data_IF_282689278071
#
_entry.id   IF_282689278071
#
_cell.length_a   1.000
_cell.length_b   1.000
_cell.length_c   1.000
_cell.angle_alpha   90.00
_cell.angle_beta   90.00
_cell.angle_gamma   90.00
#
_symmetry.space_group_name_H-M   'P 1'
#
loop_
_entity.id
_entity.type
_entity.pdbx_description
1 polymer ?
#
# COMPACT_ATOMS: atom_id res chain seq x y z
N UNK A 1 -13.10 -5.66 3.15
CA UNK A 1 -13.66 -4.94 2.91
C UNK A 1 -14.62 -4.69 4.48
N UNK A 2 -14.97 -3.52 4.98
CA UNK A 2 -15.99 -3.16 5.95
C UNK A 2 -17.32 -3.62 4.99
N UNK A 3 -18.21 -3.94 5.27
CA UNK A 3 -19.52 -3.71 4.95
C UNK A 3 -19.88 -1.64 4.80
N UNK A 4 -19.54 -1.51 5.28
CA UNK A 4 -19.31 0.38 5.30
C UNK A 4 -19.18 1.10 4.10
N UNK A 5 -17.83 0.01 3.71
CA UNK A 5 -17.71 1.03 2.06
C UNK A 5 -18.26 0.48 1.64
N UNK A 6 -18.67 -1.03 1.20
CA UNK A 6 -19.98 -1.38 0.17
C UNK A 6 -20.82 -0.50 0.21
N UNK A 7 -21.41 -0.20 1.47
CA UNK A 7 -22.59 0.59 1.67
C UNK A 7 -22.59 1.96 1.08
N UNK A 8 -21.55 2.27 1.10
CA UNK A 8 -21.23 4.09 0.36
C UNK A 8 -21.08 5.00 1.81
N UNK A 9 -21.40 4.54 2.81
CA UNK A 9 -21.34 5.22 3.95
C UNK A 9 -19.46 6.10 3.85
N UNK A 10 -19.14 6.07 2.81
CA UNK A 10 -17.46 7.15 2.72
C UNK A 10 -18.08 8.45 1.69
N UNK A 11 -19.21 7.78 0.79
CA UNK A 11 -19.65 8.95 -0.69
C UNK A 11 -18.23 8.21 -1.19
N UNK A 12 -18.83 8.96 -2.50
CA UNK A 12 -17.28 9.25 -3.28
C UNK A 12 -16.61 9.45 -2.58
N UNK A 13 -15.05 8.13 -2.97
CA UNK A 13 -13.73 8.70 -2.59
C UNK A 13 -13.19 9.14 -3.53
N UNK A 14 -12.32 10.76 -3.44
CA UNK A 14 -11.92 10.92 -4.22
C UNK A 14 -10.73 11.52 -4.21
N UNK A 15 -9.88 11.27 -2.85
CA UNK A 15 -8.82 11.28 -2.37
C UNK A 15 -7.88 9.80 -1.45
N UNK A 16 -7.13 9.37 -1.80
CA UNK A 16 -6.28 8.61 -0.57
C UNK A 16 -5.05 8.21 -0.95
N UNK A 17 -4.39 7.73 0.20
CA UNK A 17 -3.14 7.80 0.64
C UNK A 17 -2.77 6.35 0.63
N UNK A 18 -1.44 5.86 -0.05
CA UNK A 18 -1.08 4.55 0.47
C UNK A 18 0.44 5.07 1.13
N UNK A 19 0.65 4.68 1.93
CA UNK A 19 2.08 5.00 3.22
C UNK A 19 2.45 3.64 3.44
N UNK A 20 4.34 3.74 2.62
CA UNK A 20 4.56 2.50 3.49
C UNK A 20 6.05 3.28 3.96
N UNK A 21 6.22 3.77 4.44
CA UNK A 21 7.75 4.22 4.94
C UNK A 21 8.49 4.08 6.32
N UNK A 22 9.55 3.24 6.18
CA UNK A 22 10.47 3.12 7.62
C UNK A 22 11.24 4.59 7.27
N UNK A 23 12.01 4.43 8.67
CA UNK A 23 12.79 5.93 8.87
C UNK A 23 14.04 5.11 8.78
N UNK A 24 14.65 3.70 9.26
CA UNK A 24 15.97 3.19 8.97
C UNK A 24 15.19 1.46 8.62
N UNK A 25 14.83 0.99 8.03
CA UNK A 25 14.58 -0.32 7.62
C UNK A 25 14.82 -0.92 6.23
N UNK A 26 16.39 -0.77 5.85
CA UNK A 26 17.15 -1.14 4.51
C UNK A 26 17.06 -2.82 4.88
N UNK A 27 16.78 -3.25 4.03
CA UNK A 27 16.65 -5.36 4.26
C UNK A 27 18.52 -5.16 4.50
N UNK A 28 19.12 -6.22 4.76
CA UNK A 28 20.20 -6.94 4.99
C UNK A 28 20.36 -8.03 4.10
N UNK A 29 19.21 -8.96 4.21
CA UNK A 29 19.28 -10.47 3.50
C UNK A 29 18.84 -10.20 1.96
N UNK A 30 19.00 -11.74 1.49
CA UNK A 30 18.77 -11.64 0.21
C UNK A 30 19.20 -10.69 -1.07
N UNK A 31 18.67 -10.70 -1.81
CA UNK A 31 18.64 -10.08 -2.86
C UNK A 31 18.01 -8.50 -3.52
N UNK A 32 17.72 -7.88 -2.39
CA UNK A 32 17.12 -6.67 -2.10
C UNK A 32 17.60 -5.50 -2.31
N UNK A 33 18.99 -5.69 -2.40
CA UNK A 33 19.70 -4.68 -3.23
C UNK A 33 20.06 -3.66 -4.43
N UNK A 34 19.85 -5.65 -5.24
CA UNK A 34 20.64 -5.68 -6.31
C UNK A 34 19.32 -5.33 -7.43
N UNK A 35 19.47 -4.28 -8.08
CA UNK A 35 18.20 -4.00 -8.98
C UNK A 35 18.12 -4.75 -10.46
N UNK A 36 19.04 -5.93 -10.86
CA UNK A 36 19.59 -6.64 -11.81
C UNK A 36 18.49 -8.36 -10.71
N UNK A 37 18.23 -8.39 -9.99
CA UNK A 37 17.55 -9.59 -9.81
C UNK A 37 16.07 -9.73 -8.99
N UNK A 38 16.09 -8.03 -8.42
CA UNK A 38 14.87 -7.35 -7.50
C UNK A 38 13.87 -7.33 -8.24
N UNK A 39 15.07 -6.22 -9.30
CA UNK A 39 14.18 -5.03 -10.16
C UNK A 39 13.45 -3.74 -9.46
N UNK A 40 13.54 -3.60 -8.57
CA UNK A 40 14.06 -1.84 -7.83
C UNK A 40 13.25 -2.53 -6.03
N UNK A 41 13.67 -1.54 -5.89
CA UNK A 41 13.83 -1.15 -3.93
C UNK A 41 12.48 -1.19 -3.12
N UNK A 42 12.49 -0.28 -2.46
CA UNK A 42 11.48 -0.08 -1.68
C UNK A 42 10.28 0.48 -2.38
N UNK A 43 10.19 0.60 -3.42
CA UNK A 43 8.69 0.36 -4.45
C UNK A 43 8.11 -0.49 -5.02
N UNK A 44 8.87 -1.33 -5.15
CA UNK A 44 8.38 -2.76 -5.61
C UNK A 44 8.65 -3.69 -4.28
N UNK A 45 9.96 -3.25 -3.43
CA UNK A 45 9.18 -4.41 -2.09
C UNK A 45 7.89 -3.86 -0.83
N UNK A 46 7.87 -2.87 -0.38
CA UNK A 46 6.52 -2.00 0.89
C UNK A 46 5.40 -1.26 0.00
N UNK A 47 6.01 -0.72 -1.06
CA UNK A 47 5.15 0.36 -1.88
C UNK A 47 3.80 -0.34 -2.12
N UNK A 48 4.31 -1.44 -3.63
CA UNK A 48 3.67 -2.83 -3.71
C UNK A 48 2.07 -2.95 -3.12
N UNK A 49 2.47 -3.57 -1.66
CA UNK A 49 1.10 -3.70 -0.59
C UNK A 49 0.49 -2.51 -0.16
N UNK A 50 1.26 -1.92 0.57
CA UNK A 50 0.04 -0.37 0.74
C UNK A 50 -0.90 -0.29 -0.75
N UNK A 51 0.29 -0.13 -1.98
CA UNK A 51 -0.68 0.54 -2.97
C UNK A 51 -2.26 -0.57 -3.17
N UNK A 52 -1.48 -1.75 -4.01
CA UNK A 52 -2.43 -3.03 -3.66
C UNK A 52 -4.03 -2.85 -2.55
N UNK A 53 -3.22 -2.78 -1.24
CA UNK A 53 -4.12 -2.21 0.10
C UNK A 53 -5.10 -1.57 -0.50
N UNK A 54 -4.39 -0.34 -0.84
CA UNK A 54 -5.76 1.10 -1.07
C UNK A 54 -6.70 0.93 -2.13
N UNK A 55 -6.10 0.55 -3.58
CA UNK A 55 -6.71 0.12 -4.39
C UNK A 55 -7.84 -0.81 -4.32
N UNK A 56 -7.65 -2.17 -3.48
CA UNK A 56 -8.93 -2.88 -2.91
C UNK A 56 -9.55 -2.51 -2.32
N UNK A 57 -9.17 -1.41 -1.14
CA UNK A 57 -10.14 -1.13 -0.57
C UNK A 57 -10.92 0.01 -1.60
N UNK A 58 -10.67 1.11 -2.09
CA UNK A 58 -11.23 1.89 -2.61
C UNK A 58 -12.01 1.43 -4.11
N UNK A 59 -11.58 0.02 -3.98
CA UNK A 59 -12.38 -1.02 -5.08
C UNK A 59 -12.14 -0.19 -6.25
N UNK A 60 -10.89 0.41 -6.85
CA UNK A 60 -10.38 1.12 -8.07
C UNK A 60 -9.28 0.95 -8.65
N UNK A 61 -9.21 -0.15 -9.68
CA UNK A 61 -8.14 -0.35 -10.26
C UNK A 61 -8.18 0.51 -12.05
N UNK A 62 -8.47 1.45 -12.01
CA UNK A 62 -8.47 1.80 -13.37
C UNK A 62 -7.71 3.67 -12.89
N UNK A 63 -6.17 3.05 -13.38
CA UNK A 63 -5.55 4.63 -13.10
C UNK A 63 -5.43 4.88 -14.60
N UNK A 64 -5.47 6.15 -14.63
CA UNK A 64 -5.46 7.05 -16.08
C UNK A 64 -3.90 7.87 -16.27
N UNK A 65 -3.48 8.29 -14.78
CA UNK A 65 -2.22 9.01 -15.54
C UNK A 65 -1.14 9.07 -13.98
N UNK A 66 0.27 8.71 -14.05
CA UNK A 66 0.96 8.62 -13.01
C UNK A 66 1.94 9.81 -12.82
N UNK A 67 2.38 10.33 -12.31
CA UNK A 67 3.47 11.20 -11.88
C UNK A 67 4.56 10.29 -10.42
N UNK A 68 5.56 10.65 -10.75
CA UNK A 68 6.69 9.62 -9.95
C UNK A 68 7.89 9.90 -9.88
N UNK A 69 8.70 10.11 -8.44
CA UNK A 69 10.05 10.82 -8.08
C UNK A 69 10.65 9.24 -7.29
N UNK A 70 11.56 9.01 -7.97
CA UNK A 70 12.72 8.00 -6.97
C UNK A 70 13.92 8.65 -6.40
N UNK A 71 14.37 8.01 -5.52
CA UNK A 71 15.84 8.66 -4.59
C UNK A 71 16.37 7.23 -4.26
N UNK A 72 17.83 7.74 -4.74
CA UNK A 72 18.74 6.99 -3.92
C UNK A 72 19.67 7.32 -3.11
N UNK A 73 19.21 8.07 -2.02
CA UNK A 73 19.86 9.07 -0.90
C UNK A 73 20.68 8.65 0.14
N UNK A 74 19.97 7.85 0.88
CA UNK A 74 20.17 7.06 2.09
C UNK A 74 20.62 6.16 2.38
N UNK A 75 20.36 4.86 1.25
CA UNK A 75 20.95 3.87 1.08
C UNK A 75 22.38 3.73 0.63
N UNK A 76 23.03 5.11 0.01
CA UNK A 76 24.18 4.78 -0.05
C UNK A 76 25.45 5.87 1.28
N UNK A 77 24.07 6.36 2.53
CA UNK A 77 24.65 6.56 3.60
C UNK A 77 25.23 5.70 4.57
N UNK A 78 25.31 6.51 5.64
CA UNK A 78 25.97 6.01 7.02
C UNK A 78 24.51 4.61 7.21
N UNK A 79 25.20 3.22 7.81
CA UNK A 79 24.35 2.09 7.95
C UNK A 79 23.66 2.04 9.15
N UNK A 80 24.04 3.22 10.33
CA UNK A 80 23.92 3.35 11.71
C UNK A 80 22.48 3.80 12.36
N UNK A 81 21.54 2.91 13.02
CA UNK A 81 19.95 2.81 13.40
C UNK A 81 19.07 2.22 12.51
N UNK A 82 20.18 1.44 11.28
CA UNK A 82 19.34 0.24 10.72
C UNK A 82 18.01 -0.45 11.49
N UNK A 83 16.83 -0.84 11.74
CA UNK A 83 16.36 -2.13 12.38
C UNK A 83 16.74 -3.18 11.85
N UNK A 84 17.53 -3.60 10.62
CA UNK A 84 17.84 -4.97 10.42
C UNK A 84 19.57 -5.26 11.06
N UNK A 85 20.37 -4.05 11.06
CA UNK A 85 21.80 -4.20 11.30
C UNK A 85 22.38 -3.35 10.03
N UNK A 86 23.53 -3.33 10.03
CA UNK A 86 24.28 -2.40 8.63
C UNK A 86 24.02 -3.57 7.31
N UNK A 87 23.70 -2.63 6.45
CA UNK A 87 23.96 -3.21 4.63
C UNK A 87 25.31 -2.80 4.17
N UNK A 88 24.93 -3.72 2.71
CA UNK A 88 25.85 -3.37 1.95
C UNK A 88 25.88 -1.90 1.02
N UNK A 89 25.84 -1.09 1.79
CA UNK A 89 25.78 0.95 1.12
C UNK A 89 26.46 0.77 -0.24
N UNK A 90 27.31 -0.07 -0.35
CA UNK A 90 28.35 0.33 -1.70
C UNK A 90 28.15 -0.33 -2.50
N UNK A 91 27.29 -1.41 -2.98
CA UNK A 91 26.95 -2.04 -3.82
C UNK A 91 25.34 -2.13 -3.74
N UNK A 92 24.58 -1.07 -3.11
CA UNK A 92 23.13 -1.08 -3.52
C UNK A 92 22.91 -0.30 -4.73
N UNK A 93 22.28 -1.02 -5.27
CA UNK A 93 22.24 -0.34 -6.48
C UNK A 93 20.29 0.47 -6.82
N UNK A 94 19.53 -0.38 -6.25
CA UNK A 94 18.56 0.25 -5.90
C UNK A 94 17.60 1.39 -5.44
N UNK A 95 16.57 2.61 -5.31
CA UNK A 95 16.44 3.01 -4.68
C UNK A 95 15.73 2.94 -2.98
N UNK A 96 16.20 3.59 -2.18
CA UNK A 96 15.59 4.01 -0.85
C UNK A 96 14.28 4.40 -0.82
N UNK A 97 13.72 5.31 -1.61
CA UNK A 97 12.53 5.69 -1.65
C UNK A 97 11.93 6.29 -3.15
N UNK A 98 10.44 5.69 -2.84
CA UNK A 98 9.81 6.62 -4.72
C UNK A 98 8.73 6.71 -3.81
N UNK A 99 8.01 7.98 -4.64
CA UNK A 99 6.26 9.01 -4.50
C UNK A 99 5.84 8.91 -5.54
N UNK A 100 4.57 8.49 -5.79
CA UNK A 100 3.38 8.61 -6.58
C UNK A 100 2.44 9.44 -6.89
N UNK A 101 1.99 10.03 -7.66
CA UNK A 101 1.24 10.79 -7.72
C UNK A 101 0.17 10.18 -8.78
N UNK A 102 -0.73 9.47 -8.47
CA UNK A 102 -1.65 8.98 -9.61
C UNK A 102 -3.12 9.40 -10.13
N UNK A 103 -3.90 9.60 -10.75
CA UNK A 103 -5.04 10.01 -11.37
C UNK A 103 -5.62 9.06 -11.86
N UNK A 104 -6.72 8.67 -11.25
CA UNK A 104 -7.78 7.43 -11.74
C UNK A 104 -8.46 8.01 -12.59
N UNK A 105 -9.51 7.02 -13.16
CA UNK A 105 -9.92 7.29 -14.38
C UNK A 105 -11.52 8.40 -14.27
N UNK A 106 -11.84 7.80 -12.67
CA UNK A 106 -12.85 8.44 -12.27
C UNK A 106 -13.10 10.02 -11.54
N UNK A 107 -11.46 10.58 -11.80
CA UNK A 107 -10.62 12.02 -10.99
C UNK A 107 -10.39 11.79 -9.59
N UNK A 108 -10.23 10.60 -9.21
CA UNK A 108 -9.83 9.84 -7.79
C UNK A 108 -8.22 10.47 -8.15
N UNK A 109 -7.70 10.50 -6.72
CA UNK A 109 -6.44 11.44 -6.45
C UNK A 109 -6.04 10.09 -5.76
N UNK A 110 -4.60 9.59 -6.13
CA UNK A 110 -3.56 8.22 -5.19
C UNK A 110 -2.43 8.62 -4.73
N UNK A 111 -2.28 9.18 -3.26
CA UNK A 111 -0.80 9.69 -3.20
C UNK A 111 0.15 8.30 -2.38
N UNK A 112 0.99 7.93 -3.40
CA UNK A 112 2.26 6.40 -3.02
C UNK A 112 3.19 7.38 -1.96
N UNK A 113 3.40 6.72 -1.20
CA UNK A 113 4.62 6.95 -0.29
C UNK A 113 5.51 5.67 0.30
N UNK A 114 6.61 5.33 -0.64
CA UNK A 114 7.12 3.89 -0.36
C UNK A 114 9.09 4.34 -0.07
N UNK A 115 9.23 3.78 1.02
CA UNK A 115 10.48 4.06 2.04
C UNK A 115 11.37 2.89 2.93
N UNK A 116 12.60 2.82 2.28
CA UNK A 116 13.07 1.81 3.39
C UNK A 116 13.87 3.08 4.34
N UNK A 117 14.13 4.00 4.16
CA UNK A 117 14.64 4.99 4.89
C UNK A 117 14.32 6.61 4.87
N UNK A 118 14.06 6.93 5.23
CA UNK A 118 12.98 8.59 5.29
C UNK A 118 13.42 9.14 6.98
N UNK A 119 14.12 10.34 6.76
CA UNK A 119 14.39 11.31 8.03
C UNK A 119 13.02 11.81 8.37
N UNK A 120 11.98 10.78 9.15
CA UNK A 120 10.78 11.45 9.64
C UNK A 120 10.63 10.54 10.69
N UNK A 121 9.08 10.79 11.32
CA UNK A 121 8.43 10.32 12.55
C UNK A 121 7.64 9.46 12.39
N UNK A 122 6.94 9.64 11.12
CA UNK A 122 5.72 9.11 10.57
C UNK A 122 6.56 8.44 9.44
N UNK A 123 6.47 6.50 10.25
CA UNK A 123 6.90 5.45 10.28
C UNK A 123 6.35 4.08 10.40
N UNK A 124 4.83 4.37 9.34
CA UNK A 124 4.01 3.53 9.33
C UNK A 124 3.85 3.02 8.06
N UNK A 125 4.26 1.13 8.12
CA UNK A 125 3.95 0.72 6.54
C UNK A 125 2.68 0.03 6.90
N UNK A 126 2.30 -0.09 5.30
CA UNK A 126 0.85 -0.34 4.84
C UNK A 126 -0.15 0.56 5.45
N UNK A 127 -0.34 1.33 5.74
CA UNK A 127 -1.70 2.75 6.35
C UNK A 127 -2.09 3.14 4.89
N UNK A 128 -2.98 3.04 5.17
CA UNK A 128 -4.63 3.56 4.39
C UNK A 128 -5.02 4.40 4.76
N UNK A 129 -5.03 5.59 4.12
CA UNK A 129 -5.99 7.32 4.14
C UNK A 129 -7.20 7.13 3.37
N UNK A 130 -8.27 7.26 3.51
CA UNK A 130 -9.58 7.24 2.73
C UNK A 130 -9.99 8.55 3.04
N UNK A 131 -10.41 9.91 2.20
CA UNK A 131 -11.11 10.79 2.11
C UNK A 131 -12.42 10.89 1.03
N UNK A 132 -13.29 10.78 1.73
CA UNK A 132 -15.03 10.65 1.09
C UNK A 132 -15.55 11.42 1.38
N UNK A 133 -16.65 12.25 0.33
CA UNK A 133 -17.47 13.30 0.39
C UNK A 133 -18.45 13.03 1.58
N UNK A 134 -18.59 12.09 2.25
CA UNK A 134 -19.75 12.04 3.69
C UNK A 134 -18.59 11.34 4.97
N UNK A 135 -17.86 10.95 4.58
CA UNK A 135 -16.78 10.13 5.34
C UNK A 135 -15.48 9.93 5.18
N UNK A 136 -14.69 9.77 6.17
CA UNK A 136 -12.80 9.38 5.41
C UNK A 136 -12.95 8.02 6.30
N UNK A 137 -12.07 7.21 6.20
CA UNK A 137 -11.04 6.08 6.60
C UNK A 137 -9.59 6.23 7.01
N UNK A 138 -9.03 6.22 8.18
CA UNK A 138 -7.70 6.24 8.33
C UNK A 138 -7.43 4.73 9.30
N UNK A 139 -5.85 4.57 9.31
CA UNK A 139 -5.58 3.69 9.87
C UNK A 139 -4.05 3.96 10.46
N UNK A 140 -4.50 4.70 10.85
CA UNK A 140 -3.46 5.75 11.73
C UNK A 140 -2.64 4.81 13.31
N UNK A 141 -4.19 4.43 14.14
CA UNK A 141 -4.19 3.86 15.02
C UNK A 141 -4.98 2.47 14.91
N UNK A 142 -5.23 1.40 14.15
CA UNK A 142 -6.31 0.79 13.90
C UNK A 142 -6.94 1.60 12.65
N UNK A 143 -8.22 0.81 12.48
CA UNK A 143 -9.04 1.60 11.21
C UNK A 143 -9.97 2.53 12.09
N UNK A 144 -10.29 3.60 11.78
CA UNK A 144 -10.88 4.54 12.67
C UNK A 144 -11.76 5.61 11.31
N UNK A 145 -13.38 5.01 11.45
CA UNK A 145 -14.18 6.09 10.28
C UNK A 145 -14.20 7.58 10.92
N UNK A 146 -13.52 8.73 10.26
CA UNK A 146 -14.03 10.05 10.95
C UNK A 146 -15.10 10.79 10.08
N UNK A 147 -16.65 10.96 10.32
CA UNK A 147 -17.50 11.52 9.80
C UNK A 147 -18.24 13.11 10.80
N UNK A 148 -19.44 13.40 10.59
CA UNK A 148 -19.85 13.85 11.23
C UNK A 148 -21.41 13.20 11.36
N UNK A 149 -21.73 13.25 13.03
CA UNK A 149 -22.99 12.84 14.05
C UNK A 149 -23.48 13.97 14.22
N UNK A 150 -24.83 13.97 13.95
CA UNK A 150 -25.88 15.07 15.02
C UNK A 150 -25.30 16.38 14.81
N UNK A 151 -24.40 16.86 13.76
CA UNK A 151 -23.98 18.52 13.52
C UNK A 151 -22.16 18.25 13.96
N UNK A 152 -21.84 17.50 14.56
CA UNK A 152 -20.38 17.42 15.42
C UNK A 152 -19.83 16.28 14.81
N UNK A 153 -18.58 16.76 15.21
CA UNK A 153 -17.15 15.74 14.10
C UNK A 153 -17.05 14.62 14.89
N UNK A 154 -17.50 13.15 14.51
CA UNK A 154 -17.06 12.07 15.16
C UNK A 154 -15.58 11.14 14.56
N UNK A 155 -15.31 10.16 15.54
CA UNK A 155 -14.21 9.30 15.38
C UNK A 155 -14.98 7.87 15.55
N UNK A 156 -15.42 7.01 14.65
CA UNK A 156 -15.63 5.75 15.14
C UNK A 156 -14.46 4.84 14.61
N UNK A 157 -14.32 3.61 15.73
CA UNK A 157 -13.64 2.94 15.84
C UNK A 157 -13.84 1.66 15.48
N UNK A 158 -14.05 1.09 15.27
CA UNK A 158 -14.81 -0.58 14.61
C UNK A 158 -13.58 -1.69 15.60
N UNK A 159 -15.03 -2.00 17.14
CA UNK A 159 -14.30 -3.11 17.02
C UNK A 159 -14.13 -4.34 16.47
N UNK A 160 -12.87 -4.27 15.81
CA UNK A 160 -12.56 -5.42 14.59
C UNK A 160 -12.53 -6.58 16.29
N UNK A 161 -13.78 -7.61 15.22
CA UNK A 161 -13.58 -9.11 16.19
C UNK A 161 -12.16 -9.77 15.90
N UNK A 162 -11.00 -9.54 16.82
CA UNK A 162 -10.19 -10.83 16.59
C UNK A 162 -11.08 -12.32 17.11
N UNK A 163 -11.72 -12.44 17.00
CA UNK A 163 -12.71 -13.80 16.92
C UNK A 163 -13.36 -13.77 15.40
N UNK A 164 -12.85 -14.76 14.46
CA UNK A 164 -13.69 -15.07 13.75
C UNK A 164 -14.80 -15.80 13.60
N UNK A 165 -16.14 -16.48 12.78
CA UNK A 165 -17.26 -16.55 13.05
C UNK A 165 -17.73 -17.73 13.93
N UNK A 166 -18.48 -17.08 15.12
CA UNK A 166 -18.61 -18.65 15.93
C UNK A 166 -18.51 -19.67 15.41
N UNK A 167 -17.62 -20.56 15.73
CA UNK A 167 -17.91 -22.19 15.40
C UNK A 167 -16.02 -22.35 14.38
N UNK A 168 -15.51 -20.88 13.85
CA UNK A 168 -14.03 -20.73 13.62
C UNK A 168 -12.97 -20.90 13.91
N UNK A 169 -12.42 -22.12 14.23
CA UNK A 169 -11.19 -22.18 14.92
C UNK A 169 -9.75 -20.83 15.05
N UNK A 170 -9.70 -20.50 16.27
CA UNK A 170 -9.06 -19.61 16.80
C UNK A 170 -7.72 -19.57 16.14
N UNK A 171 -7.08 -21.28 16.03
CA UNK A 171 -5.81 -21.69 15.26
C UNK A 171 -5.36 -21.34 14.47
N UNK A 172 -6.52 -20.97 13.18
CA UNK A 172 -5.59 -20.79 11.92
C UNK A 172 -4.88 -18.90 12.10
N UNK A 173 -3.78 -19.08 11.38
CA UNK A 173 -3.11 -18.13 11.20
C UNK A 173 -3.61 -17.45 9.66
N UNK A 174 -3.21 -16.29 9.47
CA UNK A 174 -3.56 -15.40 8.23
C UNK A 174 -3.23 -16.79 6.83
N UNK A 175 -1.81 -17.15 6.88
CA UNK A 175 -1.78 -17.74 5.78
C UNK A 175 -2.45 -19.16 5.66
N UNK A 176 -3.12 -19.89 6.60
CA UNK A 176 -4.08 -20.78 6.76
C UNK A 176 -5.43 -20.36 5.76
N UNK A 177 -5.84 -19.12 6.28
CA UNK A 177 -6.78 -18.23 5.77
C UNK A 177 -6.94 -18.70 4.13
N UNK A 178 -5.60 -17.61 3.53
CA UNK A 178 -5.30 -17.40 2.17
C UNK A 178 -5.29 -18.73 1.48
N UNK A 179 -4.53 -19.84 2.07
CA UNK A 179 -4.79 -21.05 1.47
C UNK A 179 -6.00 -21.73 1.24
N UNK A 180 -7.24 -21.69 2.41
CA UNK A 180 -8.02 -22.03 2.20
C UNK A 180 -9.14 -21.25 1.09
N UNK A 181 -8.91 -19.67 1.55
CA UNK A 181 -9.92 -19.30 0.24
C UNK A 181 -9.29 -20.01 -1.40
N UNK A 182 -8.04 -19.86 -1.55
CA UNK A 182 -7.52 -20.54 -2.37
C UNK A 182 -7.86 -21.90 -3.14
N UNK A 183 -8.16 -22.83 -2.11
CA UNK A 183 -8.49 -23.72 -2.43
C UNK A 183 -10.25 -23.61 -2.68
N UNK A 184 -11.02 -23.06 -2.08
CA UNK A 184 -12.14 -23.00 -2.14
C UNK A 184 -12.55 -22.00 -3.62
N UNK A 185 -11.28 -21.67 -4.38
CA UNK A 185 -12.09 -20.52 -5.54
C UNK A 185 -11.25 -21.83 -6.83
N UNK A 186 -10.62 -22.91 -6.32
CA UNK A 186 -9.63 -24.18 -7.54
C UNK A 186 -11.18 -24.57 -7.46
N UNK A 187 -12.02 -25.41 -6.30
CA UNK A 187 -12.63 -26.22 -5.72
C UNK A 187 -14.23 -25.58 -6.51
N UNK A 188 -14.61 -24.78 -6.16
CA UNK A 188 -15.44 -24.32 -6.53
C UNK A 188 -15.46 -22.86 -8.43
N UNK A 189 -14.57 -22.97 -8.64
CA UNK A 189 -14.34 -21.87 -10.08
C UNK A 189 -14.89 -20.80 -9.97
N UNK A 190 -14.74 -20.09 -8.57
CA UNK A 190 -14.86 -18.81 -8.27
C UNK A 190 -14.15 -17.87 -8.03
N UNK A 191 -13.84 -16.87 -8.76
CA UNK A 191 -12.60 -15.74 -8.81
C UNK A 191 -12.36 -15.60 -6.80
N UNK A 192 -10.84 -15.69 -7.21
CA UNK A 192 -10.11 -15.30 -6.05
C UNK A 192 -10.56 -14.01 -5.36
N UNK A 193 -9.94 -13.60 -4.02
CA UNK A 193 -10.15 -12.75 -3.68
C UNK A 193 -9.55 -11.29 -3.51
N UNK A 194 -8.26 -11.60 -4.51
CA UNK A 194 -7.45 -10.36 -4.80
C UNK A 194 -6.64 -11.53 -6.69
N UNK A 195 -7.49 -10.94 -7.68
CA UNK A 195 -7.22 -11.32 -9.13
C UNK A 195 -6.30 -10.97 -9.71
N UNK A 196 -5.46 -11.52 -10.28
CA UNK A 196 -4.45 -11.45 -11.13
C UNK A 196 -4.58 -9.78 -12.12
N UNK A 197 -5.89 -9.77 -12.74
CA UNK A 197 -5.87 -8.57 -13.66
C UNK A 197 -5.58 -7.28 -12.56
N UNK A 198 -5.78 -7.70 -11.33
CA UNK A 198 -5.44 -6.11 -10.05
C UNK A 198 -4.10 -6.00 -9.57
N UNK A 199 -3.35 -7.28 -9.62
CA UNK A 199 -2.05 -6.92 -9.70
C UNK A 199 -1.44 -6.56 -10.58
N UNK A 200 -1.82 -7.36 -11.67
CA UNK A 200 -1.83 -6.28 -13.03
C UNK A 200 -1.41 -4.84 -13.05
N UNK A 201 -2.55 -4.38 -12.50
CA UNK A 201 -2.32 -2.88 -12.38
C UNK A 201 -1.38 -2.23 -11.59
N UNK A 202 -1.44 -3.01 -10.21
CA UNK A 202 -0.20 -2.27 -9.50
C UNK A 202 1.20 -2.36 -10.19
N UNK A 203 1.34 -3.17 -10.60
CA UNK A 203 2.57 -3.68 -11.66
C UNK A 203 2.90 -2.11 -12.41
N UNK A 204 1.67 -2.24 -13.14
CA UNK A 204 1.95 -1.14 -14.28
C UNK A 204 1.84 0.38 -13.68
N UNK A 205 1.30 0.79 -12.66
CA UNK A 205 1.46 2.10 -11.40
C UNK A 205 3.25 1.86 -11.27
N UNK A 206 3.14 1.02 -11.03
CA UNK A 206 4.82 1.38 -9.84
C UNK A 206 5.96 1.19 -11.38
N UNK A 207 5.49 0.91 -12.28
CA UNK A 207 6.36 0.90 -13.78
C UNK A 207 6.09 2.22 -14.52
N UNK A 208 5.28 2.83 -13.85
CA UNK A 208 4.88 4.10 -14.74
C UNK A 208 5.59 5.04 -13.74
N UNK A 209 5.68 4.94 -12.49
CA UNK A 209 6.40 5.87 -11.26
C UNK A 209 8.14 5.68 -11.93
N UNK A 210 8.43 4.45 -12.04
CA UNK A 210 9.82 4.70 -12.20
C UNK A 210 10.39 5.39 -13.74
N UNK A 211 9.06 5.23 -14.92
CA UNK A 211 9.21 5.44 -16.26
C UNK A 211 8.99 7.32 -15.77
N UNK A 212 8.13 7.63 -14.91
CA UNK A 212 7.35 9.47 -15.50
C UNK A 212 8.99 9.78 -14.26
N UNK A 213 9.74 9.08 -12.78
CA UNK A 213 10.65 9.30 -12.65
C UNK A 213 12.08 9.81 -13.64
N UNK A 214 12.19 8.86 -14.19
CA UNK A 214 13.62 8.67 -15.52
C UNK A 214 13.34 9.78 -16.18
N UNK A 215 12.43 10.35 -17.00
CA UNK A 215 11.45 11.27 -18.22
C UNK A 215 11.34 12.66 -17.68
N UNK A 216 10.96 12.67 -16.35
CA UNK A 216 10.45 13.72 -15.84
C UNK A 216 9.23 14.65 -16.29
N UNK A 217 8.41 13.31 -16.79
CA UNK A 217 7.13 13.44 -17.48
C UNK A 217 5.92 12.77 -16.91
N UNK A 218 4.79 13.16 -16.87
CA UNK A 218 3.55 12.00 -16.63
C UNK A 218 3.55 10.76 -17.18
N UNK A 219 2.61 10.22 -17.37
CA UNK A 219 2.83 8.87 -17.98
C UNK A 219 1.25 8.55 -18.30
N UNK A 220 0.80 8.33 -18.92
CA UNK A 220 -0.59 7.76 -19.26
C UNK A 220 -0.83 6.37 -19.10
N UNK A 221 -1.49 5.09 -18.44
CA UNK A 221 -1.98 4.25 -18.65
C UNK A 221 -2.78 3.68 -19.67
#
# INVERSE_FOLDING_TARGET
>A
RSSDLENGELGEVYLAKAHAVRRRGIPTWGVFLNEAEQGGGALIDIGTHALDMTLWIMNNYKPKRVSGSVYKKLGKGDTAGNAFGPWDNEHITVEDSAFGYITMENGATVFLEASWALNTTDTREQKVTLCGTRAGADMNDGVCINSVCSGELAETRPLLRQTGVPGEDLAKNEADFEAEMWLDALDTGKPTLVRPEQAMVVTQILEAIYESARTGKEVEL
#
